data_IF_034103377991
#
_entry.id   IF_034103377991
#
_cell.length_a   1.000
_cell.length_b   1.000
_cell.length_c   1.000
_cell.angle_alpha   90.00
_cell.angle_beta   90.00
_cell.angle_gamma   90.00
#
_symmetry.space_group_name_H-M   'P 1'
#
loop_
_entity.id
_entity.type
_entity.pdbx_description
1 polymer ?
#
# COMPACT_ATOMS: atom_id res chain seq x y z
N UNK A 1 18.67 -2.06 -6.04
CA UNK A 1 17.42 -1.90 -5.71
C UNK A 1 16.99 -0.84 -4.92
N UNK A 2 16.22 0.23 -5.49
CA UNK A 2 15.78 1.08 -4.29
C UNK A 2 14.67 0.58 -3.59
N UNK A 3 14.43 1.25 -2.13
CA UNK A 3 13.72 0.29 -1.41
C UNK A 3 12.93 1.82 -0.67
N UNK A 4 11.81 2.44 0.04
CA UNK A 4 11.25 3.08 -0.07
C UNK A 4 10.44 2.79 1.50
N UNK A 5 10.37 3.04 1.91
CA UNK A 5 9.40 2.64 3.58
C UNK A 5 8.16 3.78 3.74
N UNK A 6 7.53 3.45 4.11
CA UNK A 6 6.31 4.26 4.14
C UNK A 6 5.19 3.98 5.36
N UNK A 7 4.50 4.75 6.08
CA UNK A 7 3.28 4.48 6.82
C UNK A 7 2.50 5.58 6.70
N UNK A 8 1.02 4.62 6.76
CA UNK A 8 -0.08 5.76 6.70
C UNK A 8 -0.91 5.14 8.32
N UNK A 9 -1.54 6.45 8.79
CA UNK A 9 -2.01 6.09 10.16
C UNK A 9 -3.30 6.23 9.39
N UNK A 10 -4.05 5.33 9.57
CA UNK A 10 -5.60 5.16 9.39
C UNK A 10 -6.81 4.54 10.82
N UNK A 11 -7.80 4.99 10.03
CA UNK A 11 -8.68 4.78 11.44
C UNK A 11 -8.32 2.69 11.78
N UNK A 12 -8.10 2.03 10.99
CA UNK A 12 -7.83 0.78 11.49
C UNK A 12 -6.66 0.64 11.84
N UNK A 13 -5.91 1.63 12.41
CA UNK A 13 -4.09 1.23 12.80
C UNK A 13 -3.47 1.90 12.13
N UNK A 14 -2.51 1.49 12.26
CA UNK A 14 -1.15 1.86 11.50
C UNK A 14 -0.83 1.23 10.53
N UNK A 15 -0.77 1.44 9.03
CA UNK A 15 -0.45 0.78 8.26
C UNK A 15 1.40 0.83 7.62
N UNK A 16 2.28 0.24 7.21
CA UNK A 16 3.73 0.09 6.88
C UNK A 16 4.03 -1.05 6.27
N UNK A 17 4.60 -0.60 4.73
CA UNK A 17 4.83 -1.46 3.72
C UNK A 17 5.94 -0.55 4.06
N UNK A 18 6.45 -1.12 2.30
CA UNK A 18 7.91 -0.41 1.53
C UNK A 18 7.28 -1.06 0.07
N UNK A 19 8.36 -0.44 -0.63
CA UNK A 19 8.15 -0.17 -1.96
C UNK A 19 9.54 -0.70 -2.46
N UNK A 20 9.88 -1.58 -3.53
CA UNK A 20 11.06 -2.02 -4.05
C UNK A 20 10.98 -1.72 -5.23
N UNK A 21 11.89 -0.58 -6.15
CA UNK A 21 11.81 -0.60 -7.18
C UNK A 21 13.23 -0.40 -7.54
N UNK A 22 13.42 -1.09 -9.13
CA UNK A 22 14.71 -0.78 -9.99
C UNK A 22 15.58 -0.05 -9.61
N UNK A 23 16.93 0.31 -9.52
CA UNK A 23 17.77 1.55 -9.31
C UNK A 23 17.06 2.28 -10.78
N UNK A 24 16.64 2.07 -11.94
CA UNK A 24 16.92 2.71 -13.04
C UNK A 24 15.46 3.20 -12.80
N UNK A 25 14.27 2.73 -12.54
CA UNK A 25 13.12 3.26 -12.41
C UNK A 25 13.01 4.66 -12.55
N UNK A 26 12.13 4.96 -13.85
CA UNK A 26 11.29 5.98 -14.52
C UNK A 26 11.02 6.93 -13.51
N UNK A 27 9.59 6.75 -12.57
CA UNK A 27 8.73 7.03 -11.53
C UNK A 27 8.76 8.33 -10.96
N UNK A 28 8.24 9.24 -11.03
CA UNK A 28 8.15 10.69 -10.65
C UNK A 28 7.37 10.19 -9.28
N UNK A 29 7.97 11.63 -8.14
CA UNK A 29 7.31 10.97 -7.18
C UNK A 29 5.55 11.60 -6.82
N UNK A 30 5.21 11.59 -8.03
CA UNK A 30 3.63 11.74 -7.31
C UNK A 30 2.85 10.21 -8.18
N UNK A 31 4.17 9.36 -8.95
CA UNK A 31 3.21 8.04 -9.19
C UNK A 31 3.84 7.02 -8.30
N UNK A 32 4.80 7.17 -7.47
CA UNK A 32 5.65 6.48 -5.77
C UNK A 32 4.52 6.82 -5.07
N UNK A 33 4.14 8.27 -4.76
CA UNK A 33 3.41 8.26 -3.92
C UNK A 33 2.14 8.03 -4.11
N UNK A 34 1.26 7.79 -5.49
CA UNK A 34 0.30 7.06 -5.99
C UNK A 34 0.05 5.59 -5.70
N UNK A 35 1.27 5.07 -5.76
CA UNK A 35 1.55 3.85 -5.56
C UNK A 35 1.68 3.06 -3.80
N UNK A 36 2.01 4.08 -2.69
CA UNK A 36 1.84 4.04 -1.65
C UNK A 36 0.68 3.65 -1.23
N UNK A 37 -0.17 5.34 -1.77
CA UNK A 37 -1.69 4.77 -1.30
C UNK A 37 -2.78 4.41 -1.85
N UNK A 38 -2.57 3.62 -3.19
CA UNK A 38 -3.03 2.59 -3.49
C UNK A 38 -2.75 1.03 -2.62
N UNK A 39 -1.13 1.08 -2.50
CA UNK A 39 -0.71 -0.28 -1.49
C UNK A 39 -2.13 0.20 0.28
N UNK A 40 -2.07 1.47 0.70
CA UNK A 40 -2.75 1.58 1.90
C UNK A 40 -4.22 1.17 1.65
N UNK A 41 -5.00 1.60 0.32
CA UNK A 41 -6.25 1.35 -0.30
C UNK A 41 -6.19 -0.19 -0.27
N UNK A 42 -5.59 -1.01 -0.40
CA UNK A 42 -5.65 -2.24 -0.78
C UNK A 42 -5.57 -2.73 0.68
N UNK A 43 -4.94 -2.60 1.57
CA UNK A 43 -4.75 -3.16 3.09
C UNK A 43 -5.65 -2.83 3.62
N UNK A 44 -6.92 -1.66 3.24
CA UNK A 44 -7.87 -1.07 3.61
C UNK A 44 -8.98 -1.97 3.35
N UNK A 45 -8.89 -2.28 1.89
CA UNK A 45 -10.26 -3.08 1.71
C UNK A 45 -9.91 -4.55 2.23
N UNK A 46 -8.80 -5.07 2.84
CA UNK A 46 -8.44 -6.40 2.60
C UNK A 46 -8.93 -6.61 4.32
N UNK A 47 -8.80 -5.34 5.23
CA UNK A 47 -9.08 -5.44 6.71
C UNK A 47 -10.83 -5.20 6.68
N UNK A 48 -10.91 -4.47 5.99
CA UNK A 48 -12.45 -4.03 6.28
C UNK A 48 -13.55 -5.28 5.41
N UNK A 49 -13.12 -6.37 4.56
CA UNK A 49 -13.44 -7.40 3.51
C UNK A 49 -14.63 -8.13 4.58
N UNK A 50 -15.55 -8.75 3.87
CA UNK A 50 -16.10 -9.29 4.79
C UNK A 50 -15.28 -11.02 5.00
N UNK A 51 -15.28 -11.61 5.76
CA UNK A 51 -14.74 -13.25 5.40
C UNK A 51 -15.38 -14.12 4.37
N UNK A 52 -14.41 -14.72 3.94
CA UNK A 52 -14.45 -15.61 2.45
C UNK A 52 -15.89 -16.42 2.46
N UNK A 53 -15.76 -16.99 3.61
CA UNK A 53 -17.12 -18.20 3.90
C UNK A 53 -18.46 -17.14 4.03
N UNK A 54 -18.65 -16.15 4.51
CA UNK A 54 -19.82 -15.44 4.25
C UNK A 54 -20.56 -15.21 2.60
N UNK A 55 -19.58 -15.22 1.67
CA UNK A 55 -19.86 -15.43 0.45
C UNK A 55 -20.47 -16.69 0.00
N UNK A 56 -21.72 -16.69 -0.02
CA UNK A 56 -22.55 -17.70 -0.20
C UNK A 56 -23.10 -17.72 -1.54
#
# INVERSE_FOLDING_TARGET
MVKIDFEFQTEHGLFRDALHLPDDHSLTEAEIEAMKEQRRDNWIAVVTAPPADEVA
#
